data_IF_965843236417
#
_entry.id   IF_965843236417
#
_cell.length_a   1.000
_cell.length_b   1.000
_cell.length_c   1.000
_cell.angle_alpha   90.00
_cell.angle_beta   90.00
_cell.angle_gamma   90.00
#
_symmetry.space_group_name_H-M   'P 1'
#
loop_
_entity.id
_entity.type
_entity.pdbx_description
1 polymer ?
#
# COMPACT_ATOMS: atom_id res chain seq x y z
N UNK A 1 7.65 1.07 5.25
CA UNK A 1 8.45 0.81 6.55
C UNK A 1 10.06 1.99 6.42
N UNK A 2 10.39 2.08 5.46
CA UNK A 2 11.27 3.18 5.47
C UNK A 2 10.98 4.57 6.10
N UNK A 3 10.07 4.95 5.25
CA UNK A 3 9.84 6.69 5.45
C UNK A 3 9.38 7.06 6.82
N UNK A 4 8.27 6.01 7.62
CA UNK A 4 7.81 6.52 8.85
C UNK A 4 8.05 5.76 9.64
N UNK A 5 8.64 4.44 9.92
CA UNK A 5 9.27 3.78 11.06
C UNK A 5 10.27 4.20 11.88
N UNK A 6 11.14 5.42 11.35
CA UNK A 6 12.13 6.00 12.19
C UNK A 6 11.73 7.65 13.00
N UNK A 7 10.40 7.81 12.38
CA UNK A 7 9.99 8.98 12.67
C UNK A 7 8.39 8.26 13.79
N UNK A 8 8.05 7.62 14.30
CA UNK A 8 7.27 6.76 15.04
C UNK A 8 7.98 6.07 16.18
N UNK A 9 9.16 5.74 15.83
CA UNK A 9 10.62 5.29 17.09
C UNK A 9 10.74 6.64 17.66
N UNK A 10 11.00 7.60 16.91
CA UNK A 10 11.53 9.08 17.45
C UNK A 10 10.18 9.66 18.32
N UNK A 11 9.29 9.71 18.07
CA UNK A 11 8.32 10.14 19.21
C UNK A 11 7.75 9.44 19.89
N UNK A 12 7.69 8.34 19.81
CA UNK A 12 7.02 7.25 21.19
C UNK A 12 7.87 6.43 22.10
N UNK A 13 9.14 6.62 21.41
CA UNK A 13 9.73 5.52 21.90
C UNK A 13 10.32 3.95 22.07
N UNK A 14 11.24 3.62 22.35
CA UNK A 14 11.65 2.25 21.47
C UNK A 14 10.68 1.38 21.97
N UNK A 15 9.74 1.64 23.57
CA UNK A 15 8.96 0.28 24.54
C UNK A 15 7.67 0.65 23.80
N UNK A 16 7.11 1.82 23.71
CA UNK A 16 5.79 2.14 22.95
C UNK A 16 5.55 1.72 21.49
N UNK A 17 6.91 2.00 20.75
CA UNK A 17 6.78 1.67 19.12
C UNK A 17 6.64 -0.05 19.04
N UNK A 18 7.80 -0.65 20.21
CA UNK A 18 7.64 -2.32 19.97
C UNK A 18 6.38 -3.12 20.61
N UNK A 19 5.74 -2.55 21.98
CA UNK A 19 4.04 -3.09 21.92
C UNK A 19 3.52 -2.34 20.89
N UNK A 20 3.16 -1.48 20.14
CA UNK A 20 2.32 -1.56 19.02
C UNK A 20 2.92 -2.08 17.62
N UNK A 21 4.22 -2.38 17.51
CA UNK A 21 4.39 -3.66 16.72
C UNK A 21 3.87 -4.94 16.61
N UNK A 22 4.15 -5.20 18.08
CA UNK A 22 4.09 -6.58 18.63
C UNK A 22 2.29 -6.97 18.81
N UNK A 23 1.79 -5.86 18.72
CA UNK A 23 0.12 -5.87 19.05
C UNK A 23 -0.41 -6.01 17.16
N UNK A 24 0.16 -5.35 16.17
CA UNK A 24 -0.09 -5.71 14.89
C UNK A 24 0.67 -6.26 14.21
N UNK A 25 0.83 -7.22 14.97
CA UNK A 25 1.91 -8.84 14.44
C UNK A 25 0.56 -9.72 14.57
N UNK A 26 0.58 -9.44 16.19
CA UNK A 26 -0.18 -10.14 16.89
C UNK A 26 -1.96 -10.56 16.20
N UNK A 27 -2.39 -9.53 15.77
CA UNK A 27 -3.70 -9.17 15.17
C UNK A 27 -3.37 -9.96 13.60
N UNK A 28 -2.70 -9.56 12.97
CA UNK A 28 -1.72 -10.29 11.48
C UNK A 28 -1.46 -11.86 11.48
N UNK A 29 -0.97 -12.42 12.87
CA UNK A 29 -0.72 -14.00 13.01
C UNK A 29 -2.12 -14.71 13.36
N UNK A 30 -2.99 -13.80 14.08
CA UNK A 30 -4.43 -14.39 14.67
C UNK A 30 -5.10 -14.94 12.99
N UNK A 31 -5.29 -13.59 12.64
CA UNK A 31 -5.81 -13.60 11.10
C UNK A 31 -5.28 -14.54 9.77
N UNK A 32 -4.01 -15.01 9.98
CA UNK A 32 -3.41 -16.26 8.96
C UNK A 32 -3.80 -17.30 9.03
N UNK A 33 -4.20 -17.72 10.78
CA UNK A 33 -4.18 -19.01 11.41
C UNK A 33 -5.69 -18.98 10.92
N UNK A 34 -6.55 -17.98 11.07
CA UNK A 34 -8.21 -17.91 10.20
C UNK A 34 -7.87 -18.83 9.14
N UNK A 35 -7.32 -18.08 8.12
CA UNK A 35 -7.69 -17.88 6.48
C UNK A 35 -6.53 -19.28 6.56
N UNK A 36 -5.72 -20.14 7.11
CA UNK A 36 -5.36 -21.55 7.16
C UNK A 36 -5.99 -22.34 7.37
N UNK A 37 -7.03 -22.07 8.36
CA UNK A 37 -8.05 -23.21 8.55
C UNK A 37 -9.50 -23.07 7.23
N UNK A 38 -9.40 -21.31 6.62
CA UNK A 38 -10.13 -21.41 5.72
C UNK A 38 -9.61 -22.56 4.35
N UNK A 39 -8.47 -21.98 4.25
CA UNK A 39 -7.92 -22.54 3.12
C UNK A 39 -7.94 -24.02 3.41
N UNK A 40 -7.55 -24.89 4.23
CA UNK A 40 -8.03 -26.54 4.57
C UNK A 40 -9.23 -27.04 4.74
N UNK A 41 -10.25 -26.28 4.40
CA UNK A 41 -11.94 -26.92 4.38
C UNK A 41 -12.01 -26.43 3.06
N UNK A 42 -12.35 -27.66 2.10
CA UNK A 42 -12.66 -27.46 1.02
C UNK A 42 -11.93 -27.89 -0.38
N UNK A 43 -12.46 -28.20 -1.69
CA UNK A 43 -11.19 -28.95 -2.54
C UNK A 43 -11.17 -27.23 -3.07
N UNK A 44 -10.25 -27.06 -3.33
CA UNK A 44 -9.35 -25.57 -4.35
C UNK A 44 -9.35 -25.65 -5.43
N UNK A 45 -10.25 -25.38 -6.28
CA UNK A 45 -10.39 -24.88 -7.38
C UNK A 45 -9.46 -23.79 -7.65
N UNK A 46 -9.49 -23.72 -9.09
CA UNK A 46 -8.37 -22.76 -9.41
C UNK A 46 -8.88 -21.29 -9.30
N UNK A 47 -8.84 -20.78 -8.36
CA UNK A 47 -9.61 -18.96 -8.25
C UNK A 47 -8.92 -18.66 -6.98
N UNK A 48 -8.46 -17.36 -6.96
CA UNK A 48 -7.34 -16.87 -6.17
C UNK A 48 -8.55 -16.50 -4.82
N UNK A 49 -7.51 -15.93 -3.65
CA UNK A 49 -8.02 -15.66 -2.19
C UNK A 49 -9.70 -15.35 -2.03
N UNK A 50 -10.23 -14.79 -3.23
CA UNK A 50 -11.91 -14.50 -3.33
C UNK A 50 -12.47 -15.94 -3.33
N UNK A 51 -12.02 -16.36 -4.40
CA UNK A 51 -12.59 -18.15 -4.48
C UNK A 51 -12.56 -19.03 -3.38
N UNK A 52 -11.77 -18.56 -2.65
CA UNK A 52 -11.47 -19.52 -1.43
C UNK A 52 -12.47 -19.08 -0.64
N UNK A 53 -12.38 -17.74 -0.15
CA UNK A 53 -13.35 -17.13 0.80
C UNK A 53 -14.62 -17.22 0.72
N UNK A 54 -15.39 -17.21 -0.70
CA UNK A 54 -16.80 -16.99 -0.96
C UNK A 54 -17.52 -18.14 -0.77
N UNK A 55 -16.60 -19.30 -0.74
CA UNK A 55 -17.21 -21.00 -1.10
C UNK A 55 -17.24 -21.65 0.03
N UNK A 56 -16.02 -21.14 1.35
CA UNK A 56 -16.00 -21.60 2.11
C UNK A 56 -17.27 -21.09 3.82
N UNK A 57 -17.51 -19.50 3.39
CA UNK A 57 -18.04 -18.99 4.34
C UNK A 57 -19.27 -18.53 3.63
N UNK A 58 -19.77 -18.60 2.65
CA UNK A 58 -21.22 -18.14 1.67
C UNK A 58 -20.63 -16.76 1.09
N UNK A 59 -21.37 -16.78 0.11
CA UNK A 59 -21.88 -15.62 -0.71
C UNK A 59 -21.98 -14.62 -0.30
N UNK A 60 -22.50 -14.34 1.01
CA UNK A 60 -22.42 -12.84 1.47
C UNK A 60 -21.51 -12.71 2.73
N UNK A 61 -20.64 -13.49 3.08
CA UNK A 61 -19.76 -12.97 3.91
C UNK A 61 -18.54 -12.38 2.45
N UNK A 62 -18.38 -13.71 1.39
CA UNK A 62 -17.50 -13.61 0.29
C UNK A 62 -17.36 -12.14 0.19
N UNK A 63 -18.46 -11.52 -0.82
CA UNK A 63 -19.04 -10.37 -1.34
C UNK A 63 -18.63 -9.40 -0.27
N UNK A 64 -18.77 -9.49 0.84
CA UNK A 64 -18.85 -8.26 1.57
C UNK A 64 -17.21 -8.16 2.01
N UNK A 65 -16.45 -9.12 2.16
CA UNK A 65 -14.90 -8.88 2.56
C UNK A 65 -14.10 -8.94 0.92
N UNK A 66 -14.50 -9.42 0.12
CA UNK A 66 -14.27 -8.55 -0.97
C UNK A 66 -14.39 -7.65 -1.75
N UNK A 67 -15.17 -7.03 -1.17
CA UNK A 67 -15.81 -5.18 -1.63
C UNK A 67 -14.20 -4.17 -0.64
N UNK A 68 -14.65 -5.17 0.65
CA UNK A 68 -13.58 -4.38 1.38
C UNK A 68 -12.28 -4.06 1.01
N UNK A 69 -11.74 -5.51 0.48
CA UNK A 69 -10.18 -5.89 -0.15
C UNK A 69 -10.09 -5.25 -0.94
N UNK A 70 -11.05 -5.17 -2.08
CA UNK A 70 -10.94 -4.05 -2.97
C UNK A 70 -10.16 -2.98 -2.54
N UNK A 71 -11.52 -2.07 -2.03
CA UNK A 71 -10.86 -0.59 -1.53
C UNK A 71 -9.41 -0.19 -0.90
N UNK A 72 -9.68 -1.67 0.44
CA UNK A 72 -8.13 -1.59 0.95
C UNK A 72 -7.22 -1.64 0.20
N UNK A 73 -6.69 -2.14 -0.98
CA UNK A 73 -5.99 -1.69 -2.10
C UNK A 73 -5.62 -1.38 -2.68
N UNK A 74 -7.22 -0.26 -3.01
CA UNK A 74 -7.12 0.46 -3.72
C UNK A 74 -6.64 1.84 -2.97
N UNK A 75 -6.73 2.12 -1.95
CA UNK A 75 -6.10 3.24 -0.92
C UNK A 75 -4.65 2.47 -0.73
N UNK A 76 -4.47 1.25 -0.34
CA UNK A 76 -3.23 1.13 -0.56
C UNK A 76 -2.26 1.43 -1.52
N UNK A 77 -2.39 1.19 -2.49
CA UNK A 77 -2.01 1.91 -4.43
C UNK A 77 -1.46 2.90 -3.76
N UNK A 78 -2.57 3.94 -3.96
CA UNK A 78 -2.66 5.20 -3.80
C UNK A 78 -1.25 5.70 -2.38
N UNK A 79 -1.53 4.93 -1.36
CA UNK A 79 -0.67 5.51 -0.30
C UNK A 79 1.17 5.04 -1.35
N UNK A 80 1.44 3.98 -1.30
CA UNK A 80 2.32 3.64 -2.07
C UNK A 80 2.82 4.60 -3.10
N UNK A 81 1.98 4.71 -4.48
CA UNK A 81 2.02 6.37 -5.23
C UNK A 81 2.59 7.18 -4.24
N UNK A 82 2.02 8.50 -3.63
CA UNK A 82 2.53 9.01 -2.53
C UNK A 82 3.99 9.23 -1.87
N UNK A 83 3.71 7.96 -1.47
CA UNK A 83 5.10 7.50 -0.73
C UNK A 83 6.74 7.44 -1.65
N UNK A 84 6.23 6.89 -3.01
CA UNK A 84 7.41 7.08 -4.00
C UNK A 84 7.51 8.37 -4.35
N UNK A 85 6.34 9.63 -4.51
CA UNK A 85 6.67 10.48 -4.75
C UNK A 85 7.21 11.42 -4.04
N UNK A 86 6.88 10.77 -2.66
CA UNK A 86 7.25 12.23 -1.33
C UNK A 86 9.21 11.58 -1.52
N UNK A 87 9.85 10.10 -1.81
CA UNK A 87 10.79 10.19 -1.96
C UNK A 87 11.42 10.92 -2.85
N UNK A 88 10.83 10.53 -3.73
CA UNK A 88 11.64 11.29 -5.69
C UNK A 88 11.79 12.68 -5.25
N UNK A 89 11.08 13.29 -5.02
CA UNK A 89 11.38 14.91 -4.62
C UNK A 89 11.82 15.22 -3.64
N UNK A 90 12.18 14.74 -2.17
CA UNK A 90 12.85 15.38 -1.10
C UNK A 90 14.01 14.50 -1.36
N UNK A 91 14.15 13.46 -1.51
CA UNK A 91 15.52 12.64 -1.20
C UNK A 91 16.28 12.55 -2.72
N UNK A 92 15.89 12.50 -3.54
CA UNK A 92 16.54 11.94 -5.24
C UNK A 92 16.53 13.30 -5.91
N UNK A 93 15.52 13.65 -6.49
CA UNK A 93 15.79 15.17 -7.17
C UNK A 93 14.66 16.29 -6.30
N UNK A 94 15.51 16.75 -5.14
CA UNK A 94 14.88 18.11 -4.76
C UNK A 94 14.51 19.16 -5.44
N UNK A 95 15.45 19.23 -6.58
CA UNK A 95 15.13 20.59 -8.04
C UNK A 95 14.11 20.16 -8.70
N UNK A 96 13.45 19.40 -9.26
CA UNK A 96 12.48 18.78 -9.47
C UNK A 96 11.08 19.35 -9.11
N UNK A 97 11.17 20.02 -7.69
CA UNK A 97 10.05 20.77 -6.83
C UNK A 97 9.77 22.10 -7.48
N UNK A 98 8.41 21.95 -7.66
CA UNK A 98 8.02 23.39 -8.15
C UNK A 98 7.81 24.30 -7.63
N UNK A 99 8.41 25.54 -7.75
CA UNK A 99 8.69 26.71 -6.61
C UNK A 99 10.35 26.53 -5.55
N UNK A 100 11.18 25.26 -6.30
CA UNK A 100 12.25 25.51 -5.72
C UNK A 100 11.94 24.75 -4.23
N UNK A 101 13.34 24.62 -3.47
CA UNK A 101 13.66 23.67 -2.29
C UNK A 101 12.79 24.40 -1.04
N UNK A 102 13.12 25.76 -1.06
CA UNK A 102 12.01 26.37 0.04
C UNK A 102 10.49 26.13 0.11
N UNK A 103 10.03 25.74 -1.04
CA UNK A 103 8.56 24.68 -0.65
C UNK A 103 8.36 23.71 -0.32
N UNK A 104 9.63 22.88 0.28
CA UNK A 104 9.17 21.88 0.90
C UNK A 104 9.01 22.05 2.05
N UNK A 105 9.16 23.15 2.89
CA UNK A 105 8.91 23.53 4.12
C UNK A 105 7.42 23.56 4.31
N UNK A 106 6.89 24.31 3.38
CA UNK A 106 5.31 24.60 3.28
C UNK A 106 4.09 23.35 2.90
N UNK A 107 4.14 22.52 4.43
CA UNK A 107 3.49 21.46 4.46
C UNK A 107 2.05 21.46 4.29
N UNK A 108 1.56 22.64 4.58
CA UNK A 108 0.03 23.20 4.85
C UNK A 108 -0.65 22.68 3.98
N UNK A 109 -2.06 22.15 4.09
CA UNK A 109 -2.88 20.95 3.17
C UNK A 109 -3.46 22.14 1.65
N UNK A 110 -3.25 23.54 2.06
CA UNK A 110 -2.96 24.60 0.73
C UNK A 110 -1.06 25.15 0.38
N UNK A 111 -0.11 24.22 0.88
CA UNK A 111 0.72 24.31 1.02
C UNK A 111 1.40 24.12 -0.57
N UNK A 112 2.16 24.90 -1.14
CA UNK A 112 2.94 24.53 -2.79
C UNK A 112 3.39 23.41 -2.50
N UNK A 113 4.15 22.43 -1.52
CA UNK A 113 4.68 21.32 -1.38
C UNK A 113 3.09 19.99 -1.58
N UNK A 114 1.96 20.31 -1.18
CA UNK A 114 0.70 19.45 -1.55
C UNK A 114 0.31 19.70 -2.79
N UNK A 115 0.64 20.69 -3.40
CA UNK A 115 0.26 20.56 -4.71
C UNK A 115 0.93 19.71 -5.71
N UNK A 116 2.23 20.10 -5.30
CA UNK A 116 3.50 19.06 -6.20
C UNK A 116 3.35 17.75 -6.23
N UNK A 117 2.77 16.88 -4.78
CA UNK A 117 2.43 15.92 -4.09
C UNK A 117 1.31 15.40 -5.35
N UNK A 118 0.27 16.05 -5.42
CA UNK A 118 -0.70 15.83 -6.43
C UNK A 118 -0.80 15.93 -7.64
N UNK A 119 0.12 16.80 -8.27
CA UNK A 119 0.34 16.62 -9.08
C UNK A 119 1.30 15.53 -9.86
N UNK A 120 2.74 15.03 -8.90
CA UNK A 120 3.23 14.25 -9.38
C UNK A 120 2.53 12.79 -8.79
N UNK A 121 1.92 12.73 -8.08
CA UNK A 121 1.40 11.50 -7.93
C UNK A 121 0.49 11.12 -9.03
N UNK A 122 -0.45 11.79 -9.62
CA UNK A 122 -1.49 11.83 -10.39
C UNK A 122 -0.71 11.41 -11.63
N UNK A 123 0.28 12.48 -12.26
CA UNK A 123 1.14 11.56 -13.60
C UNK A 123 2.15 10.37 -13.20
N UNK A 124 2.05 10.18 -12.06
CA UNK A 124 2.69 8.47 -11.83
C UNK A 124 1.40 7.42 -12.16
N UNK A 125 0.28 8.15 -11.27
CA UNK A 125 -1.05 7.20 -11.40
C UNK A 125 -1.36 6.43 -12.82
N UNK A 126 -1.10 8.00 -13.95
CA UNK A 126 -1.30 7.81 -15.36
C UNK A 126 -0.19 6.96 -15.69
N UNK A 127 1.17 7.02 -15.98
CA UNK A 127 2.14 5.78 -16.19
C UNK A 127 1.70 4.66 -15.37
N UNK A 128 1.26 4.22 -14.60
CA UNK A 128 0.94 2.64 -13.99
C UNK A 128 -0.48 2.14 -14.36
N UNK A 129 -1.44 3.53 -14.77
CA UNK A 129 -2.97 2.66 -15.32
C UNK A 129 -2.04 2.42 -17.24
N UNK A 130 -1.44 2.84 -17.65
CA UNK A 130 -0.79 2.68 -19.25
C UNK A 130 0.17 1.35 -19.29
N UNK A 131 0.84 1.22 -17.95
CA UNK A 131 1.99 0.70 -18.06
C UNK A 131 0.77 -1.07 -17.21
N UNK A 132 -0.05 -1.08 -16.69
CA UNK A 132 -1.09 -1.68 -16.69
C UNK A 132 -1.68 -2.41 -17.71
N UNK A 133 -2.15 -1.24 -18.24
CA UNK A 133 -3.14 -1.42 -19.60
C UNK A 133 -2.48 -2.17 -20.95
N UNK A 134 -0.78 -1.84 -21.01
CA UNK A 134 0.23 -2.53 -21.88
C UNK A 134 0.50 -4.13 -21.67
N UNK A 135 -0.23 -4.69 -20.53
CA UNK A 135 0.18 -6.01 -20.35
C UNK A 135 0.54 -6.59 -18.57
N UNK A 136 -0.43 -7.19 -18.47
CA UNK A 136 0.11 -7.48 -17.13
C UNK A 136 1.19 -8.90 -16.98
N UNK A 137 1.30 -9.25 -17.88
CA UNK A 137 2.11 -10.29 -18.29
C UNK A 137 3.56 -9.57 -18.18
N UNK A 138 3.91 -8.73 -18.78
CA UNK A 138 5.04 -7.81 -18.65
C UNK A 138 5.58 -7.32 -17.15
N UNK A 139 4.87 -7.20 -16.43
CA UNK A 139 4.47 -6.43 -15.41
C UNK A 139 5.07 -7.71 -14.07
N UNK A 140 4.87 -9.32 -14.75
CA UNK A 140 4.76 -10.55 -14.05
C UNK A 140 5.86 -11.18 -14.17
N UNK A 141 6.69 -10.59 -15.44
CA UNK A 141 7.88 -10.65 -15.93
C UNK A 141 9.03 -10.05 -14.53
N UNK A 142 8.78 -8.92 -14.09
CA UNK A 142 9.47 -8.26 -12.97
C UNK A 142 9.55 -8.70 -11.66
N UNK A 143 8.07 -9.29 -11.38
CA UNK A 143 7.86 -10.36 -9.70
C UNK A 143 9.02 -10.47 -9.07
N UNK A 144 10.49 -11.33 -9.80
CA UNK A 144 11.41 -11.56 -9.13
C UNK A 144 12.21 -10.58 -8.41
N UNK A 145 12.27 -9.55 -9.03
CA UNK A 145 13.06 -8.50 -9.20
C UNK A 145 12.81 -7.27 -7.80
N UNK A 146 11.43 -7.34 -7.09
CA UNK A 146 10.90 -6.87 -6.26
C UNK A 146 10.65 -7.66 -5.04
N UNK A 147 10.56 -8.26 -5.44
CA UNK A 147 10.33 -9.62 -3.89
C UNK A 147 11.66 -10.51 -2.99
#
# INVERSE_FOLDING_TARGET
MFIRLFWVVGIAGITQASLLLALCCLTTFITTISLSAIATNGEIKSGGAYYMLSRNLGTEFGTAIGILFYLGNAVAASMYLVGGVEILLIYIFPDLTIGGREVQSQTDMFGMMSHNLRIYATLLLILEFIVVAMGVRFVQLFAPVYL
#
